data_IF_871078659904
#
_entry.id   IF_871078659904
#
_cell.length_a   1.000
_cell.length_b   1.000
_cell.length_c   1.000
_cell.angle_alpha   90.00
_cell.angle_beta   90.00
_cell.angle_gamma   90.00
#
_symmetry.space_group_name_H-M   'P 1'
#
loop_
_entity.id
_entity.type
_entity.pdbx_description
1 polymer ?
#
# COMPACT_ATOMS: atom_id res chain seq x y z
N UNK A 1 -28.51 1.00 -15.40
CA UNK A 1 -28.85 0.16 -14.17
C UNK A 1 -29.24 0.98 -12.74
N UNK A 2 -30.68 0.96 -12.83
CA UNK A 2 -31.55 1.47 -11.44
C UNK A 2 -30.62 1.83 -10.16
N UNK A 3 -29.84 2.10 -9.74
CA UNK A 3 -29.00 2.36 -8.71
C UNK A 3 -29.75 2.72 -7.24
N UNK A 4 -31.88 3.06 -7.65
CA UNK A 4 -31.91 3.38 -6.07
C UNK A 4 -32.43 2.43 -5.73
N UNK A 5 -33.10 0.81 -6.10
CA UNK A 5 -33.03 -0.35 -5.71
C UNK A 5 -31.94 -0.55 -4.40
N UNK A 6 -30.82 -0.84 -4.79
CA UNK A 6 -29.73 -1.05 -4.06
C UNK A 6 -29.31 0.16 -2.51
N UNK A 7 -30.23 1.27 -2.49
CA UNK A 7 -30.56 1.96 -1.65
C UNK A 7 -31.09 1.31 -0.39
N UNK A 8 -32.27 -0.27 -0.76
CA UNK A 8 -32.58 -1.02 0.39
C UNK A 8 -31.64 -1.48 1.03
N UNK A 9 -30.34 -2.09 0.70
CA UNK A 9 -29.42 -2.21 1.39
C UNK A 9 -28.22 -1.45 2.68
N UNK A 10 -28.48 -0.15 1.90
CA UNK A 10 -27.90 0.77 3.16
C UNK A 10 -29.03 1.25 4.06
N UNK A 11 -29.93 1.31 3.68
CA UNK A 11 -31.50 1.58 4.78
C UNK A 11 -31.35 0.55 5.81
N UNK A 12 -31.26 -0.64 5.68
CA UNK A 12 -31.44 -1.59 6.63
C UNK A 12 -30.35 -2.34 7.25
N UNK A 13 -30.27 -1.32 8.62
CA UNK A 13 -29.10 -1.97 9.13
C UNK A 13 -28.87 -3.61 9.36
N UNK A 14 -29.53 -4.31 9.40
CA UNK A 14 -29.10 -5.81 9.35
C UNK A 14 -28.35 -6.37 8.50
N UNK A 15 -28.03 -5.62 7.46
CA UNK A 15 -26.98 -6.11 6.50
C UNK A 15 -25.61 -5.70 6.99
N UNK A 16 -25.17 -4.61 7.66
CA UNK A 16 -24.11 -4.04 7.94
C UNK A 16 -22.72 -5.02 8.71
N UNK A 17 -22.93 -6.27 9.44
CA UNK A 17 -22.48 -7.35 9.62
C UNK A 17 -22.22 -8.45 8.93
N UNK A 18 -23.43 -8.89 7.83
CA UNK A 18 -23.31 -9.92 7.03
C UNK A 18 -22.64 -9.36 5.67
N UNK A 19 -22.91 -8.19 5.47
CA UNK A 19 -22.19 -7.46 4.29
C UNK A 19 -20.30 -7.15 4.38
N UNK A 20 -20.60 -7.24 5.54
CA UNK A 20 -18.92 -7.04 6.27
C UNK A 20 -18.50 -8.49 6.23
N UNK A 21 -18.47 -9.35 6.91
CA UNK A 21 -17.98 -10.15 6.96
C UNK A 21 -18.47 -11.30 5.46
N UNK A 22 -19.03 -11.01 4.24
CA UNK A 22 -18.75 -11.52 3.28
C UNK A 22 -17.59 -10.78 2.68
N UNK A 23 -17.23 -9.66 2.47
CA UNK A 23 -16.29 -8.62 2.52
C UNK A 23 -15.32 -9.04 2.50
N UNK A 24 -14.72 -9.56 3.60
CA UNK A 24 -13.51 -10.14 4.78
C UNK A 24 -13.81 -11.65 3.85
N UNK A 25 -14.55 -12.49 3.89
CA UNK A 25 -14.65 -13.90 3.12
C UNK A 25 -14.27 -13.54 1.46
N UNK A 26 -14.59 -12.79 0.67
CA UNK A 26 -14.03 -12.05 -0.54
C UNK A 26 -13.04 -11.87 -0.91
N UNK A 27 -12.38 -10.98 -0.11
CA UNK A 27 -10.98 -10.31 0.44
C UNK A 27 -10.17 -11.78 0.66
N UNK A 28 -10.25 -12.12 1.51
CA UNK A 28 -9.92 -13.58 1.32
C UNK A 28 -9.56 -14.77 0.46
N UNK A 29 -10.99 -15.04 0.06
CA UNK A 29 -10.64 -16.17 -0.84
C UNK A 29 -10.29 -15.47 -2.05
N UNK A 30 -10.83 -14.00 -2.72
CA UNK A 30 -10.57 -13.54 -4.27
C UNK A 30 -12.11 -14.71 -5.17
N UNK A 31 -13.07 -14.34 -4.43
CA UNK A 31 -14.32 -15.41 -4.79
C UNK A 31 -15.17 -14.58 -4.03
N UNK A 32 -16.70 -14.88 -4.42
CA UNK A 32 -17.91 -15.07 -3.70
C UNK A 32 -18.21 -16.53 -3.29
N UNK A 33 -17.76 -16.84 -1.76
CA UNK A 33 -18.09 -17.84 -0.93
C UNK A 33 -17.73 -18.19 0.17
N UNK A 34 -17.92 -19.46 0.85
CA UNK A 34 -17.51 -19.79 2.06
C UNK A 34 -19.03 -19.23 3.15
N UNK A 35 -18.60 -19.68 4.12
CA UNK A 35 -19.63 -18.99 5.05
C UNK A 35 -19.26 -18.38 6.32
N UNK A 36 -20.27 -17.17 6.52
CA UNK A 36 -20.00 -15.93 7.78
C UNK A 36 -21.01 -16.44 8.64
N UNK A 37 -19.94 -16.39 9.70
CA UNK A 37 -20.80 -16.83 11.31
C UNK A 37 -21.26 -15.60 12.03
N UNK A 38 -22.28 -15.11 12.02
CA UNK A 38 -22.90 -14.29 13.38
C UNK A 38 -23.25 -14.73 14.47
N UNK A 39 -22.38 -14.23 15.37
CA UNK A 39 -23.00 -14.33 16.90
C UNK A 39 -23.73 -13.17 17.07
N UNK A 40 -24.62 -13.58 18.75
CA UNK A 40 -25.22 -12.05 18.90
C UNK A 40 -26.18 -11.62 18.21
N UNK A 41 -27.01 -12.16 17.28
CA UNK A 41 -28.10 -11.85 16.38
C UNK A 41 -28.75 -10.45 16.95
N UNK A 42 -28.85 -9.25 15.90
CA UNK A 42 -29.73 -8.46 16.75
C UNK A 42 -30.53 -8.52 15.98
N UNK A 43 -32.12 -7.79 16.20
CA UNK A 43 -33.40 -7.85 15.92
C UNK A 43 -33.81 -7.43 14.50
N UNK A 44 -33.07 -6.58 13.81
CA UNK A 44 -32.61 -6.43 12.28
C UNK A 44 -31.53 -7.27 11.76
N UNK A 45 -30.69 -8.27 12.05
CA UNK A 45 -30.33 -9.01 11.63
C UNK A 45 -31.24 -10.46 11.31
N UNK A 46 -32.00 -10.74 12.57
CA UNK A 46 -32.81 -11.61 12.75
C UNK A 46 -34.14 -11.27 11.26
N UNK A 47 -34.80 -10.52 11.23
CA UNK A 47 -35.04 -9.47 9.90
C UNK A 47 -34.93 -10.28 8.56
N UNK A 48 -33.61 -9.60 8.32
CA UNK A 48 -32.96 -9.72 6.96
C UNK A 48 -33.22 -11.12 6.65
N UNK A 49 -32.51 -12.20 7.91
CA UNK A 49 -31.79 -13.12 7.86
C UNK A 49 -33.28 -14.09 7.43
N UNK A 50 -34.11 -13.71 7.93
CA UNK A 50 -35.72 -14.18 7.83
C UNK A 50 -36.21 -14.07 6.62
N UNK A 51 -36.17 -13.08 6.19
CA UNK A 51 -36.94 -12.40 5.10
C UNK A 51 -36.09 -13.25 3.76
N UNK A 52 -34.69 -13.32 3.89
CA UNK A 52 -33.39 -14.00 2.94
C UNK A 52 -33.95 -15.55 3.01
N UNK A 53 -33.81 -15.98 3.85
CA UNK A 53 -33.44 -17.40 3.19
C UNK A 53 -34.97 -18.12 3.99
N UNK A 54 -35.80 -17.76 4.61
CA UNK A 54 -37.45 -17.89 4.60
C UNK A 54 -37.51 -19.11 5.22
N UNK A 55 -36.68 -18.73 6.58
CA UNK A 55 -36.43 -19.50 7.73
C UNK A 55 -36.51 -18.47 8.99
N UNK A 56 -37.38 -19.05 9.74
CA UNK A 56 -37.29 -18.36 10.93
C UNK A 56 -35.77 -18.27 11.81
N UNK A 57 -35.16 -17.28 12.10
CA UNK A 57 -34.49 -16.56 12.88
C UNK A 57 -34.72 -15.87 14.33
N UNK A 58 -35.87 -15.00 14.60
CA UNK A 58 -36.29 -14.57 15.68
C UNK A 58 -35.97 -15.23 16.72
N UNK A 59 -35.44 -16.70 17.11
CA UNK A 59 -35.74 -17.50 18.19
C UNK A 59 -33.86 -17.41 18.42
N UNK A 60 -33.31 -17.65 17.29
CA UNK A 60 -31.87 -17.59 16.90
C UNK A 60 -30.93 -17.07 17.87
N UNK A 61 -29.81 -17.31 18.37
CA UNK A 61 -28.88 -16.58 18.83
C UNK A 61 -27.95 -16.05 18.08
N UNK A 62 -27.36 -16.82 16.90
CA UNK A 62 -26.36 -16.71 16.30
C UNK A 62 -26.89 -17.37 14.74
N UNK A 63 -25.75 -17.32 13.69
CA UNK A 63 -26.26 -17.54 12.18
C UNK A 63 -24.99 -17.55 11.15
N UNK A 64 -25.12 -18.92 10.58
CA UNK A 64 -23.78 -19.20 10.03
C UNK A 64 -24.40 -19.05 8.24
N UNK A 65 -24.05 -17.87 7.57
CA UNK A 65 -24.83 -17.59 6.63
C UNK A 65 -23.88 -18.22 5.48
N UNK A 66 -24.36 -19.41 4.55
CA UNK A 66 -23.37 -19.41 2.98
C UNK A 66 -23.89 -18.63 2.42
N UNK A 67 -22.73 -18.29 2.05
CA UNK A 67 -22.53 -16.85 1.09
C UNK A 67 -23.53 -16.95 -0.55
N UNK A 68 -23.20 -18.02 -0.81
CA UNK A 68 -23.53 -19.05 -2.33
C UNK A 68 -24.92 -19.00 -2.48
N UNK A 69 -25.54 -19.14 -0.82
CA UNK A 69 -27.26 -19.71 -0.74
C UNK A 69 -27.44 -18.12 -0.55
N UNK A 70 -26.87 -16.79 -0.03
CA UNK A 70 -27.38 -15.61 0.21
C UNK A 70 -27.32 -15.28 -1.22
N UNK A 71 -26.22 -15.31 -2.31
CA UNK A 71 -26.84 -14.75 -3.79
C UNK A 71 -27.99 -15.35 -4.65
N UNK A 72 -27.68 -16.65 -3.91
CA UNK A 72 -28.42 -17.07 -4.74
C UNK A 72 -30.34 -16.85 -3.97
N UNK A 73 -30.69 -16.50 -2.71
CA UNK A 73 -31.45 -15.98 -2.71
C UNK A 73 -32.23 -14.69 -3.10
N UNK A 74 -30.89 -13.90 -3.91
CA UNK A 74 -31.60 -12.59 -4.89
C UNK A 74 -32.31 -12.78 -5.89
N UNK A 75 -32.15 -14.13 -6.81
CA UNK A 75 -33.13 -15.01 -7.31
C UNK A 75 -34.52 -14.65 -7.27
N UNK A 76 -35.01 -14.45 -8.69
CA UNK A 76 -36.47 -14.02 -8.28
C UNK A 76 -37.24 -13.10 -7.24
N UNK A 77 -36.08 -12.39 -6.74
CA UNK A 77 -36.57 -10.97 -6.40
C UNK A 77 -36.12 -9.78 -6.99
N UNK A 78 -36.52 -8.30 -6.68
CA UNK A 78 -36.64 -7.16 -7.49
C UNK A 78 -34.67 -7.04 -7.67
N UNK A 79 -34.34 -8.03 -7.03
CA UNK A 79 -32.64 -7.81 -7.09
C UNK A 79 -32.19 -8.79 -7.74
N UNK A 80 -32.63 -9.72 -9.07
CA UNK A 80 -32.49 -11.06 -9.44
C UNK A 80 -31.21 -10.22 -10.85
N UNK A 81 -31.16 -8.99 -10.87
CA UNK A 81 -30.93 -8.02 -12.15
C UNK A 81 -28.90 -7.84 -11.78
N UNK A 82 -28.95 -8.18 -10.37
CA UNK A 82 -27.77 -7.66 -9.59
C UNK A 82 -27.08 -9.00 -8.96
N UNK A 83 -25.82 -8.88 -9.31
CA UNK A 83 -25.05 -9.71 -8.49
C UNK A 83 -24.12 -9.61 -7.37
N UNK A 84 -24.30 -10.47 -6.31
CA UNK A 84 -23.63 -10.28 -5.00
C UNK A 84 -22.75 -9.27 -4.91
N UNK A 85 -21.90 -9.46 -6.09
CA UNK A 85 -20.68 -8.22 -5.81
C UNK A 85 -21.17 -7.15 -6.28
N UNK A 86 -22.30 -6.71 -7.12
CA UNK A 86 -22.67 -5.35 -7.76
C UNK A 86 -23.35 -4.81 -6.12
N UNK A 87 -24.08 -5.32 -5.80
CA UNK A 87 -24.75 -4.87 -4.66
C UNK A 87 -23.38 -4.18 -3.20
N UNK A 88 -22.63 -5.49 -3.30
CA UNK A 88 -21.56 -5.35 -1.93
C UNK A 88 -20.69 -3.93 -2.34
N UNK A 89 -20.18 -3.63 -3.99
CA UNK A 89 -19.60 -2.69 -4.25
C UNK A 89 -20.90 -1.29 -3.70
N UNK A 90 -21.95 -1.32 -4.36
CA UNK A 90 -22.56 -0.31 -3.98
C UNK A 90 -22.65 0.38 -2.58
N UNK A 91 -22.84 -0.89 -1.77
CA UNK A 91 -22.91 -0.89 -0.48
C UNK A 91 -21.85 0.32 0.09
N UNK A 92 -20.28 -0.22 -0.41
CA UNK A 92 -19.45 -0.01 0.43
C UNK A 92 -19.05 1.22 -0.17
N UNK A 93 -19.32 1.54 -1.66
CA UNK A 93 -19.04 2.38 -2.26
C UNK A 93 -17.35 2.66 -2.88
N UNK A 94 -17.03 1.38 -2.88
CA UNK A 94 -15.69 0.75 -3.53
C UNK A 94 -15.80 -0.27 -4.46
N UNK A 95 -14.65 -0.62 -5.23
CA UNK A 95 -14.40 -1.79 -5.98
C UNK A 95 -14.33 -2.68 -5.21
N UNK A 96 -14.57 -4.35 -4.80
CA UNK A 96 -14.29 -5.50 -4.10
C UNK A 96 -13.03 -6.11 -4.80
N UNK A 97 -12.10 -6.10 -3.97
CA UNK A 97 -10.92 -6.98 -4.39
C UNK A 97 -10.67 -7.80 -3.71
N UNK A 98 -9.67 -8.73 -3.67
CA UNK A 98 -9.01 -9.44 -2.90
C UNK A 98 -7.74 -8.76 -2.83
N UNK A 99 -7.12 -9.83 -1.54
CA UNK A 99 -5.77 -9.18 -0.98
C UNK A 99 -4.67 -9.80 -2.18
N UNK A 100 -5.04 -10.00 -2.85
CA UNK A 100 -4.19 -10.86 -4.02
C UNK A 100 -4.12 -9.99 -5.01
N UNK A 101 -5.37 -9.69 -5.68
CA UNK A 101 -5.52 -8.54 -6.61
C UNK A 101 -5.06 -7.20 -6.11
N UNK A 102 -5.27 -6.96 -4.64
CA UNK A 102 -4.52 -5.68 -3.99
C UNK A 102 -3.13 -5.23 -4.02
N UNK A 103 -2.45 -7.00 -3.47
CA UNK A 103 -0.74 -6.75 -3.60
C UNK A 103 -0.72 -6.61 -5.52
N UNK A 104 -1.39 -7.23 -6.43
CA UNK A 104 -0.68 -7.74 -7.59
C UNK A 104 -0.85 -5.79 -8.59
N UNK A 105 -1.66 -4.96 -8.11
CA UNK A 105 -1.84 -3.56 -8.25
C UNK A 105 -0.85 -2.94 -7.63
N UNK A 106 -0.65 -3.21 -6.38
CA UNK A 106 0.70 -1.98 -5.52
C UNK A 106 2.15 -2.97 -6.48
N UNK A 107 2.41 -4.31 -6.54
CA UNK A 107 3.49 -4.61 -7.16
C UNK A 107 3.63 -3.66 -8.82
N UNK A 108 2.32 -3.53 -9.38
CA UNK A 108 2.23 -3.19 -10.66
C UNK A 108 2.57 -1.51 -10.55
N UNK A 109 2.31 -0.54 -9.68
CA UNK A 109 2.65 0.97 -9.45
C UNK A 109 4.04 0.75 -8.97
N UNK A 110 4.21 -0.26 -8.01
CA UNK A 110 5.68 0.04 -7.85
C UNK A 110 6.52 -0.17 -9.29
N UNK A 111 6.43 -1.21 -9.67
CA UNK A 111 7.01 -1.52 -11.13
C UNK A 111 6.98 -0.04 -11.97
N UNK A 112 6.12 0.68 -12.46
CA UNK A 112 5.94 1.67 -12.70
C UNK A 112 7.15 2.88 -12.26
N UNK A 113 6.85 3.40 -11.08
CA UNK A 113 7.11 4.25 -10.22
C UNK A 113 9.01 3.57 -10.64
N UNK A 114 9.78 2.95 -10.25
CA UNK A 114 10.88 2.74 -10.55
C UNK A 114 11.16 2.40 -12.02
N UNK A 115 10.26 2.33 -12.88
CA UNK A 115 10.79 2.22 -13.95
C UNK A 115 10.88 4.16 -14.88
N UNK A 116 10.33 4.97 -14.11
CA UNK A 116 10.71 6.02 -14.43
C UNK A 116 11.74 6.70 -13.69
N UNK A 117 12.07 6.28 -12.78
CA UNK A 117 13.52 6.42 -12.48
C UNK A 117 14.87 5.88 -12.89
N UNK A 118 14.72 4.51 -13.29
CA UNK A 118 15.69 3.70 -14.51
C UNK A 118 15.63 4.49 -15.75
N UNK A 119 14.82 4.97 -16.12
CA UNK A 119 14.50 5.55 -17.23
C UNK A 119 15.16 7.00 -17.23
N UNK A 120 15.07 7.45 -16.11
CA UNK A 120 15.92 8.96 -15.93
C UNK A 120 17.41 8.81 -15.76
N UNK A 121 18.13 7.52 -14.95
CA UNK A 121 19.15 7.22 -14.60
C UNK A 121 19.67 6.17 -15.31
N UNK A 122 19.76 5.70 -16.41
CA UNK A 122 19.82 4.78 -16.92
C UNK A 122 21.30 4.42 -16.76
N UNK A 123 21.95 5.28 -16.78
CA UNK A 123 23.70 5.58 -17.63
C UNK A 123 24.10 6.37 -16.27
N UNK A 124 23.60 6.35 -15.01
CA UNK A 124 24.35 7.54 -13.77
C UNK A 124 25.02 6.27 -13.18
N UNK A 125 25.90 6.68 -12.02
CA UNK A 125 26.56 6.01 -11.06
C UNK A 125 25.50 5.45 -9.87
N UNK A 126 24.27 6.39 -9.91
CA UNK A 126 23.11 5.83 -8.49
C UNK A 126 22.21 4.83 -9.18
N UNK A 127 22.69 3.90 -10.51
CA UNK A 127 21.54 3.09 -11.16
C UNK A 127 21.56 1.87 -9.81
N UNK A 128 23.14 1.62 -9.71
CA UNK A 128 23.28 0.18 -8.69
C UNK A 128 22.51 0.19 -7.78
N UNK A 129 22.33 1.54 -7.01
CA UNK A 129 21.54 1.84 -5.61
C UNK A 129 19.75 1.49 -5.74
N UNK A 130 19.85 2.25 -7.24
CA UNK A 130 18.60 1.97 -7.55
C UNK A 130 17.81 1.18 -7.76
N UNK A 131 18.94 -0.02 -8.48
CA UNK A 131 18.48 -1.62 -8.84
C UNK A 131 18.95 -2.38 -6.98
N UNK A 132 19.21 -1.86 -6.14
CA UNK A 132 19.47 -2.56 -4.84
C UNK A 132 17.48 -2.15 -4.01
N UNK A 133 17.44 -0.88 -4.46
CA UNK A 133 16.19 -0.36 -3.77
C UNK A 133 14.91 -0.97 -4.47
N UNK A 134 14.82 -1.21 -5.66
CA UNK A 134 14.10 -2.10 -6.45
C UNK A 134 13.83 -4.06 -6.20
N UNK A 135 14.97 -3.82 -5.74
CA UNK A 135 15.43 -5.65 -5.72
C UNK A 135 14.98 -6.09 -3.67
N UNK A 136 15.35 -4.96 -3.25
CA UNK A 136 14.73 -4.96 -1.72
C UNK A 136 16.17 -5.33 -1.11
N UNK A 137 17.56 -5.26 -1.72
CA UNK A 137 18.57 -5.54 -1.50
C UNK A 137 19.09 -4.23 -0.40
N UNK A 138 18.79 -2.96 -0.82
CA UNK A 138 19.63 -1.79 -0.17
C UNK A 138 19.68 -1.53 1.58
N UNK A 139 20.74 -1.00 2.08
CA UNK A 139 21.01 -0.52 3.63
C UNK A 139 19.29 0.37 3.28
N UNK A 140 18.35 0.28 4.70
CA UNK A 140 17.66 1.14 4.53
C UNK A 140 15.86 0.75 4.18
N UNK A 141 16.21 -0.31 3.19
CA UNK A 141 14.92 -0.70 1.95
C UNK A 141 13.60 -0.29 2.76
N UNK A 142 13.67 -0.67 3.98
CA UNK A 142 12.25 -0.84 5.29
C UNK A 142 11.54 -0.12 4.85
N UNK A 143 12.47 1.43 5.38
CA UNK A 143 12.43 2.87 5.57
C UNK A 143 11.54 3.19 3.86
N UNK A 144 12.14 2.86 2.97
CA UNK A 144 12.19 3.21 1.86
C UNK A 144 9.94 2.85 1.27
N UNK A 145 10.33 1.45 2.05
CA UNK A 145 9.16 0.44 1.77
C UNK A 145 7.60 1.33 2.18
N UNK A 146 7.95 1.69 3.42
CA UNK A 146 6.80 2.35 4.31
C UNK A 146 6.72 4.18 3.91
N UNK A 147 7.70 4.42 3.61
CA UNK A 147 7.28 5.65 2.87
C UNK A 147 6.49 5.81 1.63
N UNK A 148 7.30 4.60 0.83
CA UNK A 148 6.81 4.16 -0.79
C UNK A 148 4.68 4.01 -0.52
N UNK A 149 4.34 3.38 0.63
CA UNK A 149 2.71 3.18 1.29
C UNK A 149 2.33 4.57 1.34
N UNK A 150 3.10 5.29 2.48
CA UNK A 150 2.37 6.91 3.20
C UNK A 150 2.78 8.07 2.18
N UNK A 151 4.19 8.34 1.54
CA UNK A 151 4.44 9.31 1.11
C UNK A 151 5.15 9.61 -0.58
N UNK A 152 4.64 8.70 -1.22
CA UNK A 152 4.85 8.24 -2.72
C UNK A 152 5.71 9.40 -3.24
N UNK A 153 4.79 10.84 -3.30
CA UNK A 153 5.49 12.03 -3.95
C UNK A 153 6.91 12.51 -3.41
N UNK A 154 7.51 12.18 -1.72
CA UNK A 154 8.25 12.81 -1.26
C UNK A 154 8.84 12.14 -1.45
N UNK A 155 8.91 10.65 -1.31
CA UNK A 155 9.70 9.65 -1.25
C UNK A 155 10.24 9.62 -3.07
N UNK A 156 9.61 9.53 -3.99
CA UNK A 156 10.09 9.78 -5.35
C UNK A 156 11.48 11.26 -5.13
N UNK A 157 10.62 12.76 -4.71
CA UNK A 157 11.71 13.43 -5.04
C UNK A 157 13.32 13.38 -3.86
N UNK A 158 12.95 12.58 -2.77
CA UNK A 158 14.31 12.36 -2.17
C UNK A 158 14.73 11.27 -3.00
N UNK A 159 14.42 10.59 -3.31
CA UNK A 159 15.04 9.51 -4.49
C UNK A 159 16.24 10.03 -5.51
N UNK A 160 15.07 11.04 -6.13
CA UNK A 160 16.01 12.23 -7.44
C UNK A 160 17.15 12.87 -6.73
N UNK A 161 16.74 13.10 -5.90
CA UNK A 161 17.90 14.28 -5.17
C UNK A 161 18.71 13.19 -4.34
N UNK A 162 18.53 12.44 -3.96
CA UNK A 162 19.73 11.36 -3.54
C UNK A 162 20.44 10.86 -5.28
N UNK A 163 19.83 10.41 -5.51
CA UNK A 163 20.45 10.04 -7.14
C UNK A 163 21.27 10.93 -7.85
N UNK A 164 21.15 12.46 -7.79
CA UNK A 164 22.12 13.62 -8.25
C UNK A 164 23.28 13.76 -7.12
N UNK A 165 22.70 13.60 -5.90
CA UNK A 165 23.89 13.43 -5.20
C UNK A 165 24.94 12.47 -5.24
N UNK A 166 24.59 11.19 -5.32
CA UNK A 166 25.61 10.04 -5.51
C UNK A 166 26.27 10.30 -7.33
N UNK A 167 25.50 10.83 -8.15
CA UNK A 167 25.99 11.10 -9.47
C UNK A 167 27.21 12.40 -9.55
N UNK A 168 26.95 13.39 -8.39
CA UNK A 168 28.06 14.30 -7.99
C UNK A 168 28.91 14.38 -6.98
N UNK A 169 28.96 13.03 -6.47
CA UNK A 169 29.91 13.00 -5.13
C UNK A 169 31.03 13.53 -5.55
N UNK A 170 31.88 14.62 -4.60
CA UNK A 170 33.19 15.51 -5.06
C UNK A 170 34.28 14.28 -4.87
N UNK A 171 34.55 13.53 -4.39
CA UNK A 171 35.31 12.31 -4.50
C UNK A 171 35.82 12.10 -6.14
N UNK A 172 34.48 12.13 -7.26
CA UNK A 172 34.66 11.82 -8.33
C UNK A 172 35.57 12.83 -9.19
N UNK A 173 35.92 14.38 -8.77
CA UNK A 173 36.39 14.96 -8.85
C UNK A 173 38.00 15.43 -8.16
N UNK A 174 38.07 14.30 -7.25
CA UNK A 174 39.38 14.76 -6.61
C UNK A 174 38.80 15.45 -5.68
N UNK A 175 37.76 16.46 -5.55
CA UNK A 175 37.61 17.35 -4.70
C UNK A 175 36.94 16.85 -3.33
N UNK A 176 36.94 17.84 -2.43
CA UNK A 176 36.30 17.79 -0.98
C UNK A 176 35.53 19.09 -0.52
N UNK A 177 34.29 19.06 -0.13
CA UNK A 177 33.18 19.87 -0.10
C UNK A 177 32.55 19.20 1.68
N UNK A 178 32.43 20.91 1.90
CA UNK A 178 31.16 20.68 3.14
C UNK A 178 30.16 19.83 2.63
N UNK A 179 29.38 19.16 3.52
CA UNK A 179 28.10 18.61 3.56
C UNK A 179 27.03 19.55 2.95
N UNK A 180 27.05 20.98 4.02
CA UNK A 180 26.02 22.21 3.78
C UNK A 180 26.26 22.56 2.41
N UNK A 181 27.44 22.58 1.75
CA UNK A 181 27.90 23.57 0.12
C UNK A 181 27.45 22.55 -0.34
N UNK A 182 27.53 21.22 -0.54
CA UNK A 182 27.22 20.29 -1.54
C UNK A 182 25.48 20.10 -1.15
N UNK A 183 24.94 19.70 0.22
CA UNK A 183 23.56 20.00 -0.25
C UNK A 183 22.82 21.32 -0.89
N UNK A 184 23.50 22.06 -0.77
CA UNK A 184 22.65 23.13 -1.15
C UNK A 184 22.87 23.56 -2.91
N UNK A 185 24.22 22.76 -3.70
CA UNK A 185 24.45 22.59 -4.84
C UNK A 185 23.27 21.57 -5.60
N UNK A 186 23.05 20.28 -4.70
CA UNK A 186 21.84 19.75 -5.22
C UNK A 186 20.64 19.80 -5.16
N UNK A 187 20.17 20.42 -3.67
CA UNK A 187 18.50 20.91 -3.48
C UNK A 187 18.42 22.05 -3.36
N UNK A 188 19.23 22.69 -3.15
CA UNK A 188 18.97 24.01 -3.15
C UNK A 188 18.67 24.23 -1.31
N UNK A 189 18.98 23.68 -0.45
CA UNK A 189 19.33 23.66 0.85
C UNK A 189 20.15 22.78 1.90
N UNK A 190 20.82 23.74 2.15
CA UNK A 190 22.16 23.40 3.31
C UNK A 190 21.57 21.98 3.98
N UNK A 191 20.74 21.76 4.40
CA UNK A 191 20.58 21.16 5.89
C UNK A 191 19.67 19.55 5.01
N UNK A 192 20.02 19.25 3.54
CA UNK A 192 18.87 18.63 2.82
C UNK A 192 19.09 17.32 3.39
N UNK A 193 20.53 16.89 2.82
CA UNK A 193 21.39 15.80 3.59
C UNK A 193 21.99 15.42 5.11
N UNK A 194 21.41 16.75 5.84
CA UNK A 194 21.75 16.14 7.47
C UNK A 194 21.04 15.49 7.85
N UNK A 195 21.59 14.67 9.25
CA UNK A 195 21.89 13.38 8.91
C UNK A 195 20.07 12.68 10.27
N UNK A 196 19.78 14.13 10.38
CA UNK A 196 18.72 13.90 11.08
C UNK A 196 17.22 13.84 9.94
N UNK A 197 17.83 14.28 8.57
CA UNK A 197 16.62 14.33 7.49
C UNK A 197 16.33 12.83 7.19
N UNK A 198 15.00 12.37 6.32
CA UNK A 198 14.66 11.79 5.69
C UNK A 198 15.51 11.61 4.82
N UNK A 199 15.98 12.98 3.93
CA UNK A 199 17.16 12.69 2.68
C UNK A 199 17.93 12.00 3.08
N UNK A 200 19.05 12.80 4.36
CA UNK A 200 19.78 12.71 4.69
C UNK A 200 20.43 11.20 4.88
N UNK A 201 19.08 10.10 5.98
CA UNK A 201 19.51 8.84 6.35
C UNK A 201 19.40 8.40 5.23
N UNK A 202 18.77 8.75 3.89
CA UNK A 202 18.56 7.71 2.97
C UNK A 202 19.39 8.05 2.13
N UNK A 203 20.45 9.17 1.72
CA UNK A 203 22.07 9.55 1.58
C UNK A 203 22.63 8.58 2.38
N UNK A 204 22.67 8.37 3.45
CA UNK A 204 23.44 7.75 3.78
C UNK A 204 23.67 6.21 3.72
N UNK A 205 22.07 5.79 3.79
CA UNK A 205 22.16 4.25 3.37
C UNK A 205 22.39 3.74 2.35
N UNK A 206 22.40 5.12 1.04
CA UNK A 206 22.51 4.82 -0.35
C UNK A 206 24.03 4.72 -0.63
N UNK A 207 25.01 5.26 0.91
CA UNK A 207 26.64 5.50 -0.03
C UNK A 207 26.64 4.08 0.80
N UNK A 208 26.33 3.50 1.77
CA UNK A 208 26.46 2.18 2.45
C UNK A 208 26.49 1.26 1.56
N UNK A 209 25.09 0.96 1.05
CA UNK A 209 24.57 0.31 -0.31
C UNK A 209 25.86 0.36 -1.22
N UNK A 210 26.21 1.27 -1.43
CA UNK A 210 27.27 1.40 -3.00
C UNK A 210 28.56 0.74 -2.08
N UNK A 211 29.20 1.28 -1.48
CA UNK A 211 30.26 0.95 -0.65
C UNK A 211 30.63 -0.60 -0.01
N UNK A 212 29.38 -1.57 0.10
CA UNK A 212 28.85 -2.80 0.75
C UNK A 212 29.52 -2.93 2.26
N UNK A 213 28.56 -1.47 3.38
CA UNK A 213 28.85 -1.21 4.19
C UNK A 213 27.58 -1.78 4.87
N UNK A 214 27.36 -2.11 6.32
CA UNK A 214 26.19 -1.88 7.02
C UNK A 214 25.43 -0.97 6.92
N UNK A 215 24.78 -0.60 7.93
CA UNK A 215 23.31 0.36 8.05
C UNK A 215 24.88 0.83 9.40
N UNK A 216 25.14 2.20 9.11
CA UNK A 216 25.90 2.95 10.23
C UNK A 216 24.89 3.98 10.78
N UNK A 217 24.99 3.87 12.04
CA UNK A 217 23.86 4.73 13.04
C UNK A 217 24.97 5.70 14.09
N UNK A 218 26.37 5.45 14.17
CA UNK A 218 27.31 6.36 15.12
C UNK A 218 27.80 7.67 14.41
N UNK A 219 27.74 9.01 15.10
CA UNK A 219 28.54 9.87 14.15
C UNK A 219 29.74 10.13 14.18
N UNK A 220 30.65 9.36 14.07
CA UNK A 220 32.05 8.94 13.93
C UNK A 220 31.69 8.22 12.42
N UNK A 221 31.02 7.21 12.41
CA UNK A 221 30.76 6.31 11.05
C UNK A 221 30.17 7.23 9.97
N UNK A 222 29.48 8.12 10.25
CA UNK A 222 28.55 9.11 9.40
C UNK A 222 29.61 10.00 9.00
N UNK A 223 30.81 10.25 10.15
CA UNK A 223 31.45 11.10 9.73
C UNK A 223 32.83 10.83 8.92
N UNK A 224 33.00 9.42 8.52
CA UNK A 224 34.28 8.71 7.98
C UNK A 224 33.46 8.54 6.69
N UNK A 225 32.15 7.95 6.65
CA UNK A 225 31.40 7.66 5.36
C UNK A 225 31.29 8.98 4.33
N UNK A 226 31.23 10.25 5.07
CA UNK A 226 31.07 11.95 4.34
C UNK A 226 32.76 11.79 3.91
N UNK A 227 33.52 11.83 4.38
CA UNK A 227 34.69 12.05 4.67
C UNK A 227 35.21 11.04 3.28
N UNK A 228 34.93 9.61 3.13
CA UNK A 228 35.63 8.72 2.26
C UNK A 228 34.66 9.55 0.36
N UNK A 229 33.74 10.09 0.87
CA UNK A 229 32.84 10.66 -0.66
C UNK A 229 33.22 11.69 -0.69
N UNK A 230 34.13 12.69 -0.47
CA UNK A 230 34.62 14.22 -0.21
C UNK A 230 33.76 15.31 0.30
#
# INVERSE_FOLDING_TARGET
MNKEELKYFKEKKGYKRIFKGIREKYRSLGRLGGVVKLDNLTEDEKEVLTNHFKKDYRTKKSASIDVAKFEESLKNTRFEEYTLKDILEYYFGEKLTSKKEDMEILAKEREEFFKELFSKYQECKCIDWLKSLYEGTAVGVRTVNQRYLNDRNGLKKDIMYVCDAINNLPVYKGEKKRLPVFSSQIARNPHYFDSNTEAGSMFINALCTLMGLNEVKGSEEISELYYNVG
#
